data_IF_346656583335
#
_entry.id   IF_346656583335
#
_cell.length_a   1.000
_cell.length_b   1.000
_cell.length_c   1.000
_cell.angle_alpha   90.00
_cell.angle_beta   90.00
_cell.angle_gamma   90.00
#
_symmetry.space_group_name_H-M   'P 1'
#
loop_
_entity.id
_entity.type
_entity.pdbx_description
1 polymer ?
#
# COMPACT_ATOMS: atom_id res chain seq x y z
N UNK A 1 -14.59 30.68 53.50
CA UNK A 1 -15.40 29.57 53.87
C UNK A 1 -15.38 28.48 53.56
N UNK A 2 -15.68 27.01 54.54
CA UNK A 2 -15.31 25.98 53.84
C UNK A 2 -16.62 25.95 53.52
N UNK A 3 -16.97 24.57 52.32
CA UNK A 3 -18.27 23.53 52.43
C UNK A 3 -17.44 22.56 51.12
N UNK A 4 -16.91 21.81 50.71
CA UNK A 4 -17.31 20.11 51.33
C UNK A 4 -18.75 19.78 50.80
N UNK A 5 -18.62 19.48 49.88
CA UNK A 5 -19.01 17.92 49.46
C UNK A 5 -18.89 16.80 48.61
N UNK A 6 -18.34 15.55 48.84
CA UNK A 6 -18.58 14.26 47.92
C UNK A 6 -19.32 13.84 46.47
N UNK A 7 -18.28 13.07 45.75
CA UNK A 7 -17.89 11.69 44.61
C UNK A 7 -19.51 12.17 44.00
N UNK A 8 -19.57 11.79 42.87
CA UNK A 8 -19.86 10.34 42.16
C UNK A 8 -19.74 10.26 40.69
N UNK A 9 -18.69 9.24 40.44
CA UNK A 9 -18.13 8.98 39.09
C UNK A 9 -19.14 8.04 38.25
N UNK A 10 -19.68 7.87 37.00
CA UNK A 10 -19.93 6.29 36.46
C UNK A 10 -18.87 6.23 35.46
N UNK A 11 -18.28 5.15 35.30
CA UNK A 11 -17.88 4.81 33.78
C UNK A 11 -18.60 4.24 32.96
N UNK A 12 -18.22 4.02 31.20
CA UNK A 12 -18.19 4.81 30.05
C UNK A 12 -19.55 4.55 29.60
N UNK A 13 -19.73 5.01 29.15
CA UNK A 13 -21.11 4.72 28.44
C UNK A 13 -20.49 4.50 26.41
N UNK A 14 -20.40 3.27 26.54
CA UNK A 14 -20.58 2.84 25.16
C UNK A 14 -20.68 3.15 24.04
N UNK A 15 -19.79 4.04 23.14
CA UNK A 15 -20.68 4.75 21.63
C UNK A 15 -20.20 3.21 20.77
N UNK A 16 -20.82 2.71 20.28
CA UNK A 16 -21.14 1.95 19.06
C UNK A 16 -20.32 2.81 18.46
N UNK A 17 -19.27 2.80 17.90
CA UNK A 17 -18.58 3.43 17.11
C UNK A 17 -18.77 2.20 15.62
N UNK A 18 -19.90 2.37 14.97
CA UNK A 18 -19.88 1.63 13.56
C UNK A 18 -18.87 0.79 12.80
N UNK A 19 -19.01 0.12 13.12
CA UNK A 19 -17.85 -0.93 12.49
C UNK A 19 -17.92 -0.59 11.30
N UNK A 20 -17.68 0.64 10.50
CA UNK A 20 -17.05 0.28 8.47
C UNK A 20 -16.22 -0.72 8.72
N UNK A 21 -16.24 -2.16 7.76
CA UNK A 21 -15.44 -2.75 7.73
C UNK A 21 -14.83 -1.81 6.82
N UNK A 22 -13.54 -1.93 7.59
CA UNK A 22 -12.01 -1.59 7.22
C UNK A 22 -11.68 -2.91 6.27
N UNK A 23 -11.95 -2.86 4.81
CA UNK A 23 -11.91 -4.45 4.00
C UNK A 23 -10.37 -3.93 4.11
N UNK A 24 -9.29 -5.76 5.09
CA UNK A 24 -7.51 -5.42 5.00
C UNK A 24 -7.34 -5.50 3.68
N UNK A 25 -6.50 -4.08 3.51
CA UNK A 25 -5.86 -4.17 2.78
C UNK A 25 -5.21 -4.82 1.63
N UNK A 26 -5.69 -5.28 0.59
CA UNK A 26 -5.51 -6.54 0.11
C UNK A 26 -3.70 -6.93 0.26
N UNK A 27 -3.66 -8.45 0.87
CA UNK A 27 -2.30 -8.46 1.06
C UNK A 27 -1.77 -9.05 -0.57
N UNK A 28 -0.43 -8.37 -0.55
CA UNK A 28 0.52 -8.46 -1.42
C UNK A 28 1.84 -9.03 -0.94
N UNK A 29 1.74 -10.20 -2.08
CA UNK A 29 3.00 -11.28 -1.31
C UNK A 29 3.58 -11.86 -2.63
N UNK A 30 4.55 -11.63 -2.69
CA UNK A 30 6.29 -11.86 -3.61
C UNK A 30 7.00 -13.15 -3.33
N UNK A 31 6.82 -13.99 -4.61
CA UNK A 31 7.88 -14.79 -4.57
C UNK A 31 9.23 -14.44 -5.07
N UNK A 32 9.90 -14.36 -4.07
CA UNK A 32 11.49 -13.56 -4.55
C UNK A 32 12.50 -14.69 -5.20
N UNK A 33 11.81 -16.12 -5.56
CA UNK A 33 12.52 -17.32 -5.93
C UNK A 33 11.89 -17.15 -7.55
N UNK A 34 11.15 -16.60 -8.28
CA UNK A 34 11.00 -16.57 -9.61
C UNK A 34 10.92 -15.03 -9.77
N UNK A 35 11.80 -15.21 -10.97
CA UNK A 35 12.18 -13.71 -11.73
C UNK A 35 11.74 -13.79 -12.76
N UNK A 36 10.88 -13.21 -13.09
CA UNK A 36 10.22 -12.82 -14.46
C UNK A 36 11.16 -11.73 -15.35
N UNK A 37 11.66 -10.93 -14.90
CA UNK A 37 12.43 -10.20 -15.80
C UNK A 37 13.61 -9.19 -14.61
N UNK A 38 14.79 -8.73 -15.61
CA UNK A 38 15.05 -7.83 -14.44
C UNK A 38 15.76 -6.88 -15.80
N UNK A 39 15.75 -6.04 -15.19
CA UNK A 39 15.80 -4.64 -16.01
C UNK A 39 17.32 -3.84 -15.16
N UNK A 40 17.16 -2.06 -16.05
CA UNK A 40 18.19 -1.40 -15.64
C UNK A 40 17.86 -0.94 -13.81
N UNK A 41 15.95 -0.43 -14.04
CA UNK A 41 15.35 -0.07 -12.97
C UNK A 41 14.93 -0.95 -11.99
N UNK A 42 15.37 -2.04 -12.36
CA UNK A 42 15.07 -3.32 -11.43
C UNK A 42 14.71 -4.80 -11.64
N UNK A 43 14.30 -5.50 -10.81
CA UNK A 43 13.37 -6.84 -10.89
C UNK A 43 11.69 -6.84 -10.87
N UNK A 44 11.90 -8.01 -11.97
CA UNK A 44 9.83 -7.82 -11.98
C UNK A 44 9.70 -9.33 -11.35
N UNK A 45 9.39 -9.29 -10.29
CA UNK A 45 8.59 -11.09 -9.73
C UNK A 45 7.29 -11.75 -9.47
N UNK A 46 7.41 -12.99 -9.55
CA UNK A 46 6.15 -13.61 -9.66
C UNK A 46 5.16 -12.87 -8.06
N UNK A 47 4.10 -12.58 -7.94
CA UNK A 47 3.36 -12.72 -7.06
C UNK A 47 2.17 -13.23 -6.66
N UNK A 48 1.33 -12.46 -5.59
CA UNK A 48 -0.37 -12.63 -5.16
C UNK A 48 -0.27 -10.80 -4.92
N UNK A 49 -1.58 -10.75 -5.59
CA UNK A 49 -2.32 -9.44 -4.86
C UNK A 49 -3.80 -9.47 -4.80
N UNK A 50 -4.09 -9.63 -3.57
CA UNK A 50 -5.70 -10.34 -3.30
C UNK A 50 -5.89 -11.41 -3.94
N UNK A 51 -5.59 -12.25 -3.53
CA UNK A 51 -5.41 -13.67 -4.11
C UNK A 51 -5.34 -13.55 -5.63
N UNK A 52 -5.03 -12.70 -6.62
CA UNK A 52 -4.54 -13.34 -8.35
C UNK A 52 -2.91 -13.24 -8.31
N UNK A 53 -2.55 -14.00 -9.47
CA UNK A 53 -1.52 -13.77 -9.65
C UNK A 53 -0.97 -12.72 -10.35
N UNK A 54 -0.17 -11.92 -10.00
CA UNK A 54 0.90 -10.49 -10.44
C UNK A 54 1.93 -10.59 -10.70
N UNK A 55 2.49 -9.71 -11.24
CA UNK A 55 3.47 -9.29 -11.76
C UNK A 55 4.13 -8.15 -10.89
N UNK A 56 4.82 -8.43 -10.01
CA UNK A 56 5.35 -7.45 -8.88
C UNK A 56 7.14 -6.63 -9.31
N UNK A 57 7.03 -5.64 -9.87
CA UNK A 57 8.22 -4.96 -10.10
C UNK A 57 8.70 -4.28 -8.52
N UNK A 58 9.96 -4.85 -8.49
CA UNK A 58 10.71 -3.63 -7.06
C UNK A 58 11.75 -3.14 -8.24
N UNK A 59 11.48 -1.74 -7.84
CA UNK A 59 12.45 -0.44 -8.13
C UNK A 59 13.72 -0.76 -7.11
N UNK A 60 15.25 -0.44 -8.10
CA UNK A 60 16.37 -0.38 -6.94
C UNK A 60 16.76 1.30 -7.07
N UNK A 61 16.56 1.19 -5.77
CA UNK A 61 17.22 3.00 -4.94
C UNK A 61 18.44 2.60 -4.40
N UNK A 62 19.65 2.24 -5.69
CA UNK A 62 20.78 2.19 -4.94
C UNK A 62 21.23 3.67 -4.33
N UNK A 63 21.96 3.98 -3.94
CA UNK A 63 22.48 5.09 -3.43
C UNK A 63 23.42 6.04 -4.63
N UNK A 64 23.93 5.17 -5.55
CA UNK A 64 24.99 5.70 -6.46
C UNK A 64 23.73 5.75 -8.11
N UNK A 65 22.53 5.32 -7.77
CA UNK A 65 21.58 5.60 -9.10
C UNK A 65 20.66 6.67 -8.57
N UNK A 66 21.01 7.89 -8.24
CA UNK A 66 19.70 9.02 -8.15
C UNK A 66 18.35 8.72 -9.04
N UNK A 67 17.50 7.88 -8.72
CA UNK A 67 16.31 7.75 -8.90
C UNK A 67 15.22 8.76 -8.61
N UNK A 68 14.86 9.58 -9.53
CA UNK A 68 15.14 11.12 -10.00
C UNK A 68 13.31 10.69 -9.10
N UNK A 69 13.17 11.42 -7.95
CA UNK A 69 11.70 11.04 -7.40
C UNK A 69 10.57 11.61 -8.35
N UNK A 70 11.07 12.59 -9.22
CA UNK A 70 9.72 13.24 -9.57
C UNK A 70 10.01 11.83 -11.29
N UNK A 71 11.29 12.17 -11.76
CA UNK A 71 10.89 10.68 -12.74
C UNK A 71 9.60 9.43 -12.29
N UNK A 72 10.00 9.25 -11.20
CA UNK A 72 9.15 7.75 -10.54
C UNK A 72 7.19 8.84 -10.31
N UNK A 73 7.49 9.41 -9.79
CA UNK A 73 5.96 10.27 -9.76
C UNK A 73 5.71 10.26 -11.01
N UNK A 74 6.40 10.75 -12.42
CA UNK A 74 5.92 10.89 -13.28
C UNK A 74 5.23 9.09 -13.63
N UNK A 75 6.23 8.02 -13.64
CA UNK A 75 5.75 6.86 -14.07
C UNK A 75 4.62 6.11 -13.44
N UNK A 76 4.26 6.48 -12.07
CA UNK A 76 3.27 6.07 -11.08
C UNK A 76 1.88 6.52 -11.46
N UNK A 77 2.24 8.38 -12.10
CA UNK A 77 0.71 8.60 -12.30
C UNK A 77 0.33 8.74 -13.72
N UNK A 78 1.29 7.83 -14.48
CA UNK A 78 1.20 8.12 -15.83
C UNK A 78 0.51 6.73 -16.28
N UNK A 79 1.22 5.30 -15.56
CA UNK A 79 0.22 4.24 -15.34
C UNK A 79 -1.00 4.11 -14.69
N UNK A 80 -0.72 4.67 -13.89
CA UNK A 80 -2.20 4.83 -13.49
C UNK A 80 -3.39 5.38 -13.77
N UNK A 81 -2.87 5.93 -14.88
CA UNK A 81 -4.10 6.76 -16.03
C UNK A 81 -4.44 5.40 -17.42
N UNK A 82 -3.59 4.74 -17.71
CA UNK A 82 -3.39 3.85 -18.70
C UNK A 82 -4.63 2.35 -18.24
N UNK A 83 -5.70 3.09 -18.80
CA UNK A 83 -6.94 1.48 -19.07
C UNK A 83 -7.08 1.37 -20.04
N UNK A 84 -6.69 -0.03 -20.64
CA UNK A 84 -6.61 -0.05 -22.27
C UNK A 84 -6.67 -1.68 -22.12
N UNK A 85 -7.22 -2.61 -22.80
CA UNK A 85 -7.28 -4.17 -23.17
C UNK A 85 -5.85 -4.55 -23.73
N UNK A 86 -4.92 -3.83 -24.49
CA UNK A 86 -3.76 -4.07 -24.50
C UNK A 86 -2.50 -3.63 -24.00
N UNK A 87 -2.79 -2.57 -23.01
CA UNK A 87 -2.02 -2.22 -21.97
C UNK A 87 -1.93 -2.70 -20.69
N UNK A 88 -0.44 -3.11 -19.86
CA UNK A 88 -0.51 -3.28 -18.51
C UNK A 88 -1.14 -2.23 -17.72
N UNK A 89 -1.96 -2.92 -17.06
CA UNK A 89 -2.68 -1.53 -15.64
C UNK A 89 -1.88 -2.24 -14.54
N UNK A 90 -1.61 -1.12 -13.85
CA UNK A 90 -0.80 -0.45 -12.54
C UNK A 90 -1.70 -0.70 -11.77
N UNK A 91 -1.99 -1.31 -10.62
CA UNK A 91 -2.83 -2.20 -9.32
C UNK A 91 -2.61 -1.72 -8.47
N UNK A 92 -1.04 -1.63 -7.53
CA UNK A 92 -0.99 -0.85 -6.59
C UNK A 92 0.67 -0.63 -6.27
N UNK A 93 0.87 0.73 -5.89
CA UNK A 93 1.95 0.58 -5.49
C UNK A 93 2.30 0.81 -3.98
N UNK A 94 3.35 0.28 -3.41
CA UNK A 94 3.82 0.38 -2.20
C UNK A 94 4.91 1.02 -1.22
#
# INVERSE_FOLDING_TARGET
VLHNSFKLTPFPINQHKDMSCEEPSPIMELDEKVLLGKGAEGHVFLGTFAGEKVAIKRVLTNADTVVDPARQRMEDETMKKLEHPNVLKLIEVV
#
